data_IF_492614064732
#
_entry.id   IF_492614064732
#
_cell.length_a   1.000
_cell.length_b   1.000
_cell.length_c   1.000
_cell.angle_alpha   90.00
_cell.angle_beta   90.00
_cell.angle_gamma   90.00
#
_symmetry.space_group_name_H-M   'P 1'
#
loop_
_entity.id
_entity.type
_entity.pdbx_description
1 polymer ?
#
# COMPACT_ATOMS: atom_id res chain seq x y z
N UNK A 1 3.79 -8.98 -5.47
CA UNK A 1 4.51 -8.79 -4.16
C UNK A 1 5.76 -7.83 -4.88
N UNK A 2 6.39 -8.47 -5.57
CA UNK A 2 7.85 -7.67 -5.71
C UNK A 2 7.93 -6.31 -6.40
N UNK A 3 7.17 -6.13 -7.27
CA UNK A 3 6.72 -4.65 -7.72
C UNK A 3 6.97 -3.73 -6.19
N UNK A 4 5.85 -3.92 -5.39
CA UNK A 4 5.55 -3.27 -3.87
C UNK A 4 6.48 -3.20 -2.90
N UNK A 5 7.84 -4.15 -3.23
CA UNK A 5 8.78 -4.13 -2.67
C UNK A 5 9.86 -3.44 -3.00
N UNK A 6 9.99 -3.21 -4.29
CA UNK A 6 10.81 -2.16 -5.30
C UNK A 6 10.48 -0.61 -4.66
N UNK A 7 9.29 -0.79 -4.91
CA UNK A 7 8.31 0.67 -4.76
C UNK A 7 8.94 0.83 -3.02
N UNK A 8 8.62 -0.15 -2.35
CA UNK A 8 9.18 0.37 -0.68
C UNK A 8 10.46 0.45 -0.76
N UNK A 9 11.54 0.09 -0.78
CA UNK A 9 12.65 -0.23 -0.70
C UNK A 9 13.35 0.86 -1.15
N UNK A 10 12.57 1.79 -2.59
CA UNK A 10 13.00 2.85 -3.13
C UNK A 10 12.95 4.14 -2.34
N UNK A 11 12.43 4.11 -1.52
CA UNK A 11 12.04 5.04 -0.27
C UNK A 11 12.65 4.80 0.99
N UNK A 12 13.04 3.61 1.09
CA UNK A 12 13.68 2.99 2.18
C UNK A 12 15.15 3.63 2.12
N UNK A 13 14.97 4.15 3.87
CA UNK A 13 16.60 4.13 4.22
C UNK A 13 17.00 3.50 5.18
N UNK A 14 16.19 2.46 6.36
CA UNK A 14 16.48 1.64 7.18
C UNK A 14 14.85 1.03 7.34
N UNK A 15 14.89 0.03 6.97
CA UNK A 15 13.56 -0.47 6.99
C UNK A 15 13.31 -1.15 8.66
N UNK A 16 14.17 -1.35 9.32
CA UNK A 16 14.14 -1.67 10.70
C UNK A 16 13.25 -0.87 11.25
N UNK A 17 13.44 0.61 10.71
CA UNK A 17 12.88 1.79 11.95
C UNK A 17 11.67 1.94 11.22
N UNK A 18 11.27 1.77 9.93
CA UNK A 18 9.92 2.10 9.21
C UNK A 18 8.82 1.26 8.97
N UNK A 19 7.72 2.15 9.06
CA UNK A 19 6.44 1.47 9.16
C UNK A 19 5.80 1.77 7.79
N UNK A 20 5.76 0.95 6.94
CA UNK A 20 4.82 0.80 6.02
C UNK A 20 3.40 1.06 5.99
N UNK A 21 2.59 1.69 4.94
CA UNK A 21 1.34 2.18 5.13
C UNK A 21 1.09 1.41 3.29
N UNK A 22 0.19 0.57 3.30
CA UNK A 22 -0.10 0.77 1.94
C UNK A 22 -1.68 0.61 2.31
N UNK A 23 -1.92 1.66 1.11
CA UNK A 23 -3.07 1.89 0.83
C UNK A 23 -3.68 2.20 -0.90
N UNK A 24 -5.05 1.65 -0.78
CA UNK A 24 -5.89 1.29 -1.85
C UNK A 24 -6.90 2.46 -1.72
N UNK A 25 -7.84 2.30 -2.86
CA UNK A 25 -9.35 2.55 -3.00
C UNK A 25 -10.15 2.12 -2.13
N UNK A 26 -10.12 0.81 -2.57
CA UNK A 26 -11.38 0.04 -1.67
C UNK A 26 -13.10 -0.18 -2.11
N UNK A 27 -13.39 -1.21 -2.24
CA UNK A 27 -14.72 -1.26 -2.47
C UNK A 27 -16.22 -0.94 -1.82
N UNK A 28 -17.11 -0.57 -2.03
CA UNK A 28 -17.92 0.23 -0.73
C UNK A 28 -19.03 -1.03 -0.20
N UNK A 29 -18.63 -2.32 -0.52
CA UNK A 29 -19.40 -3.33 0.44
C UNK A 29 -18.06 -3.66 1.61
N UNK A 30 -18.93 -3.71 2.74
CA UNK A 30 -17.95 -4.33 3.67
C UNK A 30 -17.38 -5.34 3.99
N UNK A 31 -18.20 -6.75 3.50
CA UNK A 31 -17.48 -7.93 3.13
C UNK A 31 -16.21 -7.77 1.82
N UNK A 32 -16.80 -6.82 0.71
CA UNK A 32 -15.33 -6.57 -0.27
C UNK A 32 -14.25 -6.23 0.22
N UNK A 33 -14.23 -4.98 1.27
CA UNK A 33 -13.26 -4.29 1.74
C UNK A 33 -12.64 -5.06 2.85
N UNK A 34 -13.17 -5.96 3.49
CA UNK A 34 -12.13 -6.83 4.23
C UNK A 34 -11.57 -7.83 3.13
N UNK A 35 -12.05 -8.35 2.16
CA UNK A 35 -11.30 -9.58 1.53
C UNK A 35 -10.45 -8.45 1.24
N UNK A 36 -10.52 -7.41 0.20
CA UNK A 36 -9.77 -6.46 -0.36
C UNK A 36 -8.32 -6.14 0.84
N UNK A 37 -8.51 -5.77 1.94
CA UNK A 37 -7.37 -5.44 2.78
C UNK A 37 -7.17 -6.81 3.44
N UNK A 38 -7.34 -7.86 3.06
CA UNK A 38 -7.07 -9.48 3.24
C UNK A 38 -5.94 -9.46 2.26
N UNK A 39 -6.05 -9.47 1.13
CA UNK A 39 -5.23 -9.35 -0.34
C UNK A 39 -4.15 -8.63 -0.19
N UNK A 40 -4.32 -7.05 0.12
CA UNK A 40 -3.18 -6.45 -0.02
C UNK A 40 -2.18 -6.81 1.88
N UNK A 41 -2.65 -7.46 2.71
CA UNK A 41 -1.99 -7.87 4.10
C UNK A 41 -1.13 -9.47 3.87
N UNK A 42 -1.98 -10.12 2.71
CA UNK A 42 -1.00 -11.25 1.80
C UNK A 42 0.18 -10.81 0.82
N UNK A 43 -0.43 -9.50 0.19
CA UNK A 43 0.77 -8.73 -0.46
C UNK A 43 2.22 -8.35 0.57
N UNK A 44 1.49 -7.92 1.84
CA UNK A 44 2.77 -7.42 2.87
C UNK A 44 3.57 -8.66 3.11
N UNK A 45 3.03 -9.63 3.62
CA UNK A 45 3.22 -10.67 4.26
C UNK A 45 4.75 -11.72 2.83
N UNK A 46 3.98 -11.18 1.63
CA UNK A 46 5.12 -11.98 0.27
C UNK A 46 6.40 -11.00 0.07
N UNK A 47 5.75 -8.96 0.41
CA UNK A 47 6.94 -8.86 0.41
C UNK A 47 8.13 -8.53 0.99
N UNK A 48 7.76 -9.16 2.74
CA UNK A 48 8.78 -9.41 3.86
C UNK A 48 9.57 -10.96 3.47
N UNK A 49 8.66 -11.76 2.89
CA UNK A 49 9.37 -12.90 2.66
C UNK A 49 10.09 -12.79 1.56
N UNK A 50 10.16 -11.59 0.47
CA UNK A 50 10.71 -11.28 -0.62
C UNK A 50 12.14 -10.83 -0.26
N UNK A 51 12.19 -9.41 0.98
CA UNK A 51 12.93 -8.94 1.87
C UNK A 51 13.97 -9.74 2.32
N UNK A 52 13.75 -10.92 2.87
CA UNK A 52 14.55 -12.55 3.52
C UNK A 52 15.17 -13.14 2.72
N UNK A 53 14.53 -12.81 1.76
CA UNK A 53 15.26 -13.98 0.49
C UNK A 53 16.43 -13.27 0.10
N UNK A 54 16.25 -11.86 -0.16
CA UNK A 54 16.95 -11.08 -0.74
C UNK A 54 18.33 -10.79 0.32
N UNK A 55 18.40 -11.15 1.59
CA UNK A 55 19.27 -10.95 2.19
C UNK A 55 19.14 -9.25 2.87
N UNK A 56 17.52 -8.92 2.31
CA UNK A 56 17.42 -7.40 3.20
C UNK A 56 16.74 -7.41 4.60
N UNK A 57 17.11 -6.36 5.45
CA UNK A 57 16.19 -6.66 6.73
C UNK A 57 14.70 -6.23 6.03
N UNK A 58 13.75 -6.70 7.08
CA UNK A 58 12.28 -6.37 6.96
C UNK A 58 11.71 -5.26 7.39
N UNK A 59 11.57 -4.60 6.71
CA UNK A 59 10.62 -3.08 7.53
C UNK A 59 9.52 -3.35 8.72
N UNK A 60 9.63 -2.67 9.87
CA UNK A 60 9.43 -3.23 10.92
C UNK A 60 7.82 -3.28 10.98
N UNK A 61 7.20 -2.93 10.14
CA UNK A 61 5.76 -3.47 9.85
C UNK A 61 5.43 -3.00 8.32
N UNK A 62 4.36 -3.40 7.71
CA UNK A 62 3.77 -3.25 6.67
C UNK A 62 2.10 -3.29 7.35
N UNK A 63 1.37 -2.36 6.88
CA UNK A 63 -0.31 -1.97 7.39
C UNK A 63 -0.68 -1.76 5.55
N UNK A 64 -1.93 -2.40 5.93
CA UNK A 64 -2.38 -2.61 4.88
C UNK A 64 -4.40 -2.00 5.15
N UNK A 65 -4.25 -0.83 4.24
CA UNK A 65 -5.85 -0.41 4.17
C UNK A 65 -6.24 0.07 3.04
N UNK A 66 -7.69 0.52 3.15
CA UNK A 66 -8.27 1.11 2.09
C UNK A 66 -9.14 2.56 2.61
N UNK A 67 -9.49 4.03 1.33
CA UNK A 67 -9.49 5.04 1.24
C UNK A 67 -10.67 5.28 1.57
N UNK A 68 -11.73 4.06 1.22
CA UNK A 68 -12.98 4.00 0.47
C UNK A 68 -13.98 4.90 -0.13
N UNK A 69 -13.16 5.89 -0.98
CA UNK A 69 -13.42 7.07 -1.78
C UNK A 69 -15.28 7.01 -2.61
N UNK A 70 -15.32 6.20 -2.55
CA UNK A 70 -17.08 6.10 -2.93
C UNK A 70 -17.99 5.60 -2.22
N UNK A 71 -17.64 5.08 -0.69
CA UNK A 71 -18.74 5.18 0.17
C UNK A 71 -19.47 5.85 0.70
N UNK A 72 -20.11 5.70 1.62
CA UNK A 72 -20.94 6.40 2.58
C UNK A 72 -20.28 7.55 3.66
N UNK A 73 -20.40 9.16 3.60
CA UNK A 73 -19.61 9.86 3.95
C UNK A 73 -19.37 9.71 5.62
N UNK A 74 -19.74 9.17 6.21
CA UNK A 74 -19.31 8.39 7.40
C UNK A 74 -18.56 7.10 7.51
N UNK A 75 -18.65 6.74 6.48
CA UNK A 75 -17.48 5.07 6.34
C UNK A 75 -16.15 5.93 5.60
N UNK A 76 -16.30 6.70 4.57
CA UNK A 76 -15.03 7.21 4.21
C UNK A 76 -14.65 8.43 4.95
N UNK A 77 -14.88 9.49 5.94
CA UNK A 77 -13.89 9.57 7.08
C UNK A 77 -13.27 9.11 8.18
N UNK A 78 -14.05 7.73 8.55
CA UNK A 78 -13.62 6.87 8.94
C UNK A 78 -12.27 6.20 8.66
N UNK A 79 -12.61 6.13 7.35
CA UNK A 79 -11.22 5.62 6.75
C UNK A 79 -10.36 6.21 6.47
N UNK A 80 -10.57 7.26 5.80
CA UNK A 80 -9.54 8.79 6.28
C UNK A 80 -8.83 8.75 7.51
N UNK A 81 -9.70 8.84 9.11
CA UNK A 81 -9.11 8.98 10.19
C UNK A 81 -7.85 7.83 10.38
N UNK A 82 -8.64 6.58 10.02
CA UNK A 82 -8.07 5.57 10.43
C UNK A 82 -6.14 5.83 9.78
N UNK A 83 -6.73 6.42 8.64
CA UNK A 83 -5.22 5.88 7.73
C UNK A 83 -3.98 7.36 8.47
N UNK A 84 -5.15 8.26 8.48
CA UNK A 84 -3.87 9.32 9.43
C UNK A 84 -3.37 9.14 11.01
N UNK A 85 -4.27 8.19 11.72
CA UNK A 85 -4.18 8.11 12.77
C UNK A 85 -2.36 6.67 12.38
N UNK A 86 -2.93 6.16 11.85
CA UNK A 86 -1.82 4.93 11.66
C UNK A 86 -0.36 5.45 11.07
N UNK A 87 -0.59 6.79 10.33
CA UNK A 87 0.68 7.18 10.10
C UNK A 87 1.47 8.01 11.36
N UNK A 88 0.61 8.75 11.83
CA UNK A 88 0.57 9.39 13.71
C UNK A 88 1.19 8.51 14.20
N UNK A 89 0.77 7.05 14.30
CA UNK A 89 1.35 6.07 15.45
C UNK A 89 3.13 5.60 14.72
N UNK A 90 2.80 5.35 12.88
CA UNK A 90 3.96 5.72 13.27
C UNK A 90 5.26 6.72 12.98
N UNK A 91 4.83 7.82 13.01
CA UNK A 91 5.79 8.96 13.60
C UNK A 91 6.16 8.46 14.66
N UNK A 92 5.30 8.46 15.62
CA UNK A 92 6.29 8.13 16.89
C UNK A 92 7.32 7.35 17.60
N UNK A 93 7.50 6.50 16.53
CA UNK A 93 8.59 5.49 16.33
C UNK A 93 9.38 5.01 15.46
N UNK A 94 9.32 6.00 14.24
CA UNK A 94 9.85 5.78 12.77
C UNK A 94 9.98 6.72 12.26
N UNK A 95 10.20 6.47 10.76
CA UNK A 95 9.54 6.98 9.58
C UNK A 95 8.24 6.28 9.01
N UNK A 96 8.08 6.86 7.81
CA UNK A 96 6.75 6.30 7.53
C UNK A 96 6.95 6.39 6.12
N UNK A 97 6.54 5.26 5.42
CA UNK A 97 6.27 5.26 3.72
C UNK A 97 4.98 4.97 3.73
N UNK A 98 4.24 5.27 2.98
CA UNK A 98 2.93 5.78 1.86
C UNK A 98 3.32 4.91 0.82
N UNK A 99 2.46 3.67 0.37
CA UNK A 99 2.75 3.33 -1.10
C UNK A 99 1.28 3.63 -1.40
N UNK A 100 0.94 3.61 -2.77
CA UNK A 100 -0.45 3.77 -3.51
C UNK A 100 -0.48 2.10 -4.04
N UNK A 101 -1.62 1.40 -3.58
CA UNK A 101 -2.06 0.36 -4.27
C UNK A 101 -3.07 0.28 -5.27
N UNK A 102 -2.17 1.23 -6.56
CA UNK A 102 -2.83 1.74 -7.62
C UNK A 102 -2.95 1.17 -8.65
N UNK A 103 -3.50 0.67 -9.64
CA UNK A 103 -3.03 0.01 -11.08
C UNK A 103 -1.82 0.52 -11.64
N UNK A 104 -3.48 2.30 -12.13
CA UNK A 104 -2.46 3.60 -13.31
C UNK A 104 -2.62 4.63 -12.28
N UNK A 105 -1.48 5.60 -12.68
CA UNK A 105 -1.83 6.62 -12.40
C UNK A 105 -3.05 7.10 -12.99
N UNK A 106 -3.36 8.62 -12.09
CA UNK A 106 -4.98 8.54 -12.37
C UNK A 106 -5.35 9.88 -11.25
N UNK A 107 -4.85 10.25 -10.77
CA UNK A 107 -5.06 11.42 -9.77
C UNK A 107 -5.68 10.76 -8.14
N UNK A 108 -6.33 9.77 -8.55
CA UNK A 108 -6.59 9.02 -7.08
C UNK A 108 -5.69 8.71 -6.17
N UNK A 109 -4.58 8.22 -6.66
CA UNK A 109 -3.19 8.06 -5.41
C UNK A 109 -2.73 9.48 -4.80
N UNK A 110 -3.29 10.57 -5.55
CA UNK A 110 -2.70 11.88 -5.25
C UNK A 110 -3.61 12.27 -3.96
N UNK A 111 -4.80 11.45 -3.90
CA UNK A 111 -5.98 11.88 -3.10
C UNK A 111 -5.08 11.62 -1.62
N UNK A 112 -4.69 10.47 -1.88
CA UNK A 112 -3.70 9.63 -0.30
C UNK A 112 -3.09 10.65 0.29
N UNK A 113 -2.13 11.04 -0.67
CA UNK A 113 -1.11 12.60 0.32
C UNK A 113 -2.14 13.72 0.46
N UNK A 114 -2.78 13.92 -0.27
CA UNK A 114 -3.81 15.08 0.68
C UNK A 114 -4.44 14.68 1.63
N UNK A 115 -4.89 13.37 1.92
CA UNK A 115 -5.68 13.47 2.91
C UNK A 115 -4.48 13.22 4.20
N UNK A 116 -3.55 13.07 3.99
CA UNK A 116 -2.27 13.17 5.17
C UNK A 116 -1.69 14.60 4.95
N UNK A 117 -1.98 15.79 4.58
CA UNK A 117 -1.34 16.81 4.96
C UNK A 117 -1.24 17.35 6.65
N UNK A 118 -0.21 17.80 6.30
CA UNK A 118 0.11 18.37 7.65
C UNK A 118 1.00 16.88 8.65
N UNK A 119 1.39 15.71 8.03
CA UNK A 119 1.66 14.77 8.25
C UNK A 119 3.17 14.36 7.74
N UNK A 120 4.20 13.98 8.50
CA UNK A 120 5.23 13.47 7.81
C UNK A 120 5.01 12.18 7.32
N UNK A 121 5.61 11.80 5.90
CA UNK A 121 6.05 10.73 5.28
C UNK A 121 6.43 10.78 3.67
N UNK A 122 6.72 9.60 3.71
CA UNK A 122 8.05 9.23 2.21
C UNK A 122 6.93 8.88 1.17
N UNK A 123 6.77 9.53 0.17
CA UNK A 123 6.22 8.84 -1.14
C UNK A 123 6.61 9.85 -2.49
N UNK A 124 6.30 8.66 -2.96
CA UNK A 124 6.65 8.47 -4.74
C UNK A 124 5.83 8.97 -5.49
N UNK A 125 4.55 8.26 -5.10
CA UNK A 125 3.12 8.34 -6.00
C UNK A 125 3.44 7.35 -6.75
N UNK A 126 4.28 6.22 -7.27
CA UNK A 126 4.24 5.61 -8.18
C UNK A 126 3.20 4.53 -8.00
N UNK A 127 2.39 4.08 -9.04
CA UNK A 127 1.02 3.12 -8.94
C UNK A 127 1.98 1.81 -9.75
N UNK A 128 1.49 0.45 -9.66
CA UNK A 128 2.08 -0.35 -10.21
C UNK A 128 2.64 -0.51 -11.60
N UNK A 129 1.81 0.05 -12.69
CA UNK A 129 2.11 0.45 -13.75
C UNK A 129 2.87 1.82 -13.74
N UNK A 130 4.16 1.97 -14.70
CA UNK A 130 3.86 0.77 -15.64
C UNK A 130 4.96 -0.09 -15.98
N UNK A 131 5.07 -0.91 -14.61
CA UNK A 131 5.92 -2.08 -14.47
C UNK A 131 5.95 -2.74 -15.47
N UNK A 132 6.86 -3.70 -15.98
CA UNK A 132 6.47 -5.13 -17.10
C UNK A 132 5.96 -6.29 -16.36
N UNK A 133 6.27 -6.47 -14.91
CA UNK A 133 6.18 -7.75 -14.19
C UNK A 133 4.79 -7.79 -14.26
N UNK A 134 3.88 -6.53 -14.24
CA UNK A 134 2.33 -6.42 -14.66
C UNK A 134 1.94 -7.48 -16.24
N UNK A 135 2.12 -6.83 -16.84
CA UNK A 135 2.28 -7.88 -17.81
C UNK A 135 2.44 -9.19 -18.21
N UNK A 136 3.79 -9.42 -17.48
CA UNK A 136 3.88 -11.05 -16.86
C UNK A 136 3.08 -11.73 -16.33
N UNK A 137 2.25 -11.15 -15.30
CA UNK A 137 1.33 -11.51 -14.37
C UNK A 137 -0.26 -11.37 -15.69
N UNK A 138 -0.38 -11.11 -16.03
CA UNK A 138 -1.36 -10.71 -16.78
C UNK A 138 -1.24 -12.13 -17.72
N UNK A 139 -0.47 -12.15 -18.56
CA UNK A 139 -0.52 -13.53 -19.64
C UNK A 139 -0.29 -14.96 -18.80
N UNK A 140 0.48 -14.77 -17.81
CA UNK A 140 0.36 -15.96 -16.95
C UNK A 140 -0.76 -16.11 -16.42
N UNK A 141 -1.26 -15.30 -15.74
CA UNK A 141 -3.01 -15.31 -15.36
C UNK A 141 -4.09 -15.86 -16.30
N UNK A 142 -3.97 -15.45 -17.78
CA UNK A 142 -4.47 -16.12 -18.89
C UNK A 142 -4.52 -17.37 -19.56
N UNK A 143 -3.17 -17.95 -18.86
CA UNK A 143 -3.00 -18.86 -19.67
C UNK A 143 -3.30 -20.19 -18.25
N UNK A 144 -3.40 -19.69 -17.53
CA UNK A 144 -3.49 -20.57 -16.24
C UNK A 144 -5.18 -20.93 -15.99
N UNK A 145 -6.27 -20.82 -16.73
CA UNK A 145 -7.76 -20.72 -17.07
C UNK A 145 -8.10 -21.43 -18.29
N UNK A 146 -7.10 -21.10 -19.41
CA UNK A 146 -7.38 -22.11 -20.74
C UNK A 146 -6.90 -23.40 -20.20
#
# INVERSE_FOLDING_TARGET
AGILRDRMLALSEDPANETVVLAAHGPNGENDNTGWVKNMESLAAQVQELQKQDGKKPFKIINALTVRDDAPKDIHEQARQHLRAIVRQGNISGDVIVIPVFLSPGGREKSIAQRLEGLDFKWSGKTLLPDSRLTDFLVGSVEKVI
#
